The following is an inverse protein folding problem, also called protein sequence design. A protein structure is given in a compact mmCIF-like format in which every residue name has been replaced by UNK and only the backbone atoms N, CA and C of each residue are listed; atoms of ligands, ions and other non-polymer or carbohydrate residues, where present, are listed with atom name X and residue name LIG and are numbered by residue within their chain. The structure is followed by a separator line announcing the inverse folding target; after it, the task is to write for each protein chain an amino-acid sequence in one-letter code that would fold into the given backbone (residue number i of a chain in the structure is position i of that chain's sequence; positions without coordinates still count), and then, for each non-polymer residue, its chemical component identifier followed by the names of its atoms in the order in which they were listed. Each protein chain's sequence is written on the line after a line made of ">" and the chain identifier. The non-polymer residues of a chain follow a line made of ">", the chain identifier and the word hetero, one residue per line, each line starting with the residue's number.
data_IF_723365163377
#
_entry.id   IF_723365163377
#
_cell.length_a   1.000
_cell.length_b   1.000
_cell.length_c   1.000
_cell.angle_alpha   90.00
_cell.angle_beta   90.00
_cell.angle_gamma   90.00
#
_symmetry.space_group_name_H-M   'P 1'
#
loop_
_entity.id
_entity.type
_entity.pdbx_description
1 polymer ?
#
# COMPACT_ATOMS: atom_id res chain seq x y z
N UNK A 1 -47.88 -16.36 6.91
CA UNK A 1 -48.15 -14.78 7.44
C UNK A 1 -48.74 -13.58 7.10
N UNK A 2 -50.03 -13.30 7.23
CA UNK A 2 -51.15 -12.92 6.64
C UNK A 2 -50.81 -11.87 7.96
N UNK A 3 -50.11 -10.13 8.00
CA UNK A 3 -50.97 -9.02 9.06
C UNK A 3 -51.77 -8.37 7.91
N UNK A 4 -53.12 -8.67 9.37
CA UNK A 4 -54.28 -7.41 9.57
C UNK A 4 -54.07 -6.22 9.67
N UNK A 5 -53.87 -5.19 8.28
CA UNK A 5 -52.85 -3.83 8.34
C UNK A 5 -54.47 -2.91 8.73
N UNK A 6 -55.65 -3.38 8.80
CA UNK A 6 -56.58 -2.57 9.62
C UNK A 6 -56.24 -2.35 10.99
N UNK A 7 -55.30 -3.45 11.60
CA UNK A 7 -55.36 -3.16 12.92
C UNK A 7 -53.94 -2.59 13.84
N UNK A 8 -53.23 -2.20 12.59
CA UNK A 8 -52.23 -1.56 12.27
C UNK A 8 -52.02 0.13 12.78
N UNK A 9 -51.66 0.32 13.43
CA UNK A 9 -51.45 1.92 13.91
C UNK A 9 -50.79 2.57 12.50
N UNK A 10 -49.61 1.91 12.48
CA UNK A 10 -49.14 2.80 11.10
C UNK A 10 -49.08 1.51 9.71
N UNK A 11 -49.90 1.48 8.98
CA UNK A 11 -49.39 0.52 7.79
C UNK A 11 -48.88 0.79 7.02
N UNK A 12 -48.01 1.79 6.70
CA UNK A 12 -46.95 2.29 6.13
C UNK A 12 -45.76 2.12 6.07
N UNK A 13 -45.26 2.43 7.75
CA UNK A 13 -44.28 2.00 8.21
C UNK A 13 -44.30 0.69 8.57
N UNK A 14 -45.63 -0.22 8.54
CA UNK A 14 -45.32 -1.94 9.01
C UNK A 14 -44.84 -2.29 7.52
N UNK A 15 -45.21 -1.92 6.29
CA UNK A 15 -44.79 -2.34 4.78
C UNK A 15 -43.20 -1.92 4.70
N UNK A 16 -42.96 -1.07 5.46
CA UNK A 16 -41.47 -0.03 5.13
C UNK A 16 -40.77 -1.34 5.83
N UNK A 17 -40.92 -1.71 7.40
CA UNK A 17 -40.17 -2.48 7.67
C UNK A 17 -39.99 -3.63 7.43
N UNK A 18 -41.19 -4.29 6.71
CA UNK A 18 -41.13 -5.49 6.07
C UNK A 18 -40.31 -5.46 4.55
N UNK A 19 -39.79 -4.42 4.31
CA UNK A 19 -39.34 -3.85 2.78
C UNK A 19 -38.15 -4.40 3.33
N UNK A 20 -37.56 -3.91 4.43
CA UNK A 20 -35.67 -3.73 5.05
C UNK A 20 -35.67 -5.29 5.48
N UNK A 21 -36.61 -5.79 6.16
CA UNK A 21 -36.21 -7.26 6.79
C UNK A 21 -36.44 -8.31 5.24
N UNK A 22 -37.38 -7.97 4.49
CA UNK A 22 -36.82 -8.95 2.85
C UNK A 22 -35.35 -8.67 2.19
N UNK A 23 -35.16 -7.11 2.64
CA UNK A 23 -33.60 -7.14 1.73
C UNK A 23 -32.62 -7.73 2.70
N UNK A 24 -32.81 -7.67 4.05
CA UNK A 24 -31.81 -7.69 5.34
C UNK A 24 -31.71 -10.10 5.08
N UNK A 25 -33.24 -10.32 4.39
CA UNK A 25 -32.70 -11.64 4.24
C UNK A 25 -32.31 -12.62 2.68
N UNK A 26 -32.23 -11.08 2.21
CA UNK A 26 -31.63 -11.59 0.89
C UNK A 26 -32.87 -12.20 -0.03
N UNK A 27 -34.54 -11.62 0.35
CA UNK A 27 -35.37 -11.95 -0.58
C UNK A 27 -35.84 -10.64 -1.43
N UNK A 28 -34.19 -10.42 -2.50
CA UNK A 28 -34.29 -8.85 -3.13
C UNK A 28 -35.67 -8.46 -3.83
N UNK A 29 -36.18 -9.69 -5.00
CA UNK A 29 -37.31 -9.42 -6.00
C UNK A 29 -38.86 -9.24 -4.99
N UNK A 30 -39.22 -9.45 -3.98
CA UNK A 30 -40.19 -9.54 -2.64
C UNK A 30 -39.77 -8.36 -2.24
N UNK A 31 -38.66 -8.01 -1.78
CA UNK A 31 -38.73 -6.38 -1.38
C UNK A 31 -38.88 -5.35 -2.30
N UNK A 32 -38.09 -5.39 -3.64
CA UNK A 32 -38.61 -4.50 -4.46
C UNK A 32 -40.08 -4.60 -4.89
N UNK A 33 -40.74 -5.52 -4.85
CA UNK A 33 -42.44 -5.52 -5.19
C UNK A 33 -43.20 -4.61 -4.06
N UNK A 34 -42.80 -4.90 -3.06
CA UNK A 34 -43.03 -4.53 -1.79
C UNK A 34 -42.33 -2.46 -1.40
N UNK A 35 -41.68 -2.21 -2.30
CA UNK A 35 -40.98 -0.85 -2.15
C UNK A 35 -42.15 -0.28 -3.24
N UNK A 36 -42.41 -0.99 -4.37
CA UNK A 36 -42.75 0.00 -5.91
C UNK A 36 -44.44 -0.10 -5.29
N UNK A 37 -44.95 -0.62 -4.55
CA UNK A 37 -46.27 -0.37 -4.03
C UNK A 37 -46.43 0.19 -3.13
N UNK A 38 -45.13 0.19 -1.97
CA UNK A 38 -45.38 1.75 -1.02
C UNK A 38 -45.17 2.95 -2.11
N UNK A 39 -44.67 2.92 -2.85
CA UNK A 39 -43.58 3.87 -3.75
C UNK A 39 -45.17 4.87 -4.35
N UNK A 40 -46.25 4.15 -4.01
CA UNK A 40 -47.01 4.64 -5.09
C UNK A 40 -48.39 5.10 -4.32
N UNK A 41 -48.39 5.00 -2.77
CA UNK A 41 -48.73 5.85 -1.58
C UNK A 41 -48.42 6.43 -1.16
N UNK A 42 -47.15 6.62 -0.65
CA UNK A 42 -46.50 7.68 -0.04
C UNK A 42 -46.00 9.04 -0.60
N UNK A 43 -46.49 10.13 0.07
CA UNK A 43 -46.17 11.70 -0.50
C UNK A 43 -44.65 11.51 -0.34
N UNK A 44 -44.02 12.12 -1.80
CA UNK A 44 -43.00 11.98 -2.14
C UNK A 44 -42.09 12.82 -1.17
N UNK A 45 -42.27 13.74 -0.21
CA UNK A 45 -41.69 14.72 0.47
C UNK A 45 -41.77 13.74 2.08
N UNK A 46 -42.30 12.70 1.86
CA UNK A 46 -42.35 12.22 3.29
C UNK A 46 -40.59 11.30 4.05
N UNK A 47 -40.62 10.98 5.35
CA UNK A 47 -39.57 10.96 5.50
C UNK A 47 -39.26 9.25 5.24
N UNK A 48 -40.64 8.73 5.10
CA UNK A 48 -40.23 6.79 5.09
C UNK A 48 -40.14 6.80 3.17
N UNK A 49 -40.90 8.10 2.28
CA UNK A 49 -40.29 7.99 1.14
C UNK A 49 -38.57 7.42 0.96
N UNK A 50 -38.05 8.87 1.28
CA UNK A 50 -36.62 9.11 1.80
C UNK A 50 -35.53 7.92 1.98
N UNK A 51 -36.19 6.80 2.76
CA UNK A 51 -35.43 5.70 3.02
C UNK A 51 -35.95 4.49 2.23
N UNK A 52 -37.08 4.65 2.01
CA UNK A 52 -37.29 3.96 1.06
C UNK A 52 -36.50 3.84 -0.49
N UNK A 53 -36.27 5.02 -0.92
CA UNK A 53 -35.27 4.89 -2.16
C UNK A 53 -34.23 4.50 -1.68
N UNK A 54 -33.76 4.76 -0.74
CA UNK A 54 -32.19 4.26 0.35
C UNK A 54 -32.52 2.89 -0.31
N UNK A 55 -33.39 2.30 0.55
CA UNK A 55 -33.41 0.47 0.40
C UNK A 55 -33.61 0.02 -0.64
N UNK A 56 -34.24 0.49 -2.17
CA UNK A 56 -34.61 0.47 -3.34
C UNK A 56 -33.32 0.52 -3.66
N UNK A 57 -32.38 1.38 -3.45
CA UNK A 57 -31.18 1.31 -3.90
C UNK A 57 -30.49 0.67 -3.76
N UNK A 58 -30.13 -0.42 -2.55
CA UNK A 58 -29.43 -1.18 -1.81
C UNK A 58 -30.03 -2.15 -2.79
N UNK A 59 -31.51 -2.39 -2.47
CA UNK A 59 -31.75 -4.05 -3.54
C UNK A 59 -31.23 -4.00 -4.74
N UNK A 60 -31.34 -2.88 -5.57
CA UNK A 60 -30.77 -3.12 -6.76
C UNK A 60 -29.34 -3.19 -7.31
N UNK A 61 -28.76 -3.07 -5.96
CA UNK A 61 -27.12 -3.20 -6.01
C UNK A 61 -26.92 -4.68 -6.28
N UNK A 62 -27.38 -4.98 -4.66
CA UNK A 62 -27.19 -6.68 -4.23
C UNK A 62 -28.14 -7.38 -5.04
N UNK A 63 -29.11 -7.03 -5.45
CA UNK A 63 -29.53 -8.16 -7.01
C UNK A 63 -28.78 -8.60 -8.08
N UNK A 64 -28.00 -8.06 -8.25
CA UNK A 64 -26.80 -8.48 -9.45
C UNK A 64 -25.99 -9.80 -9.16
N UNK A 65 -25.49 -10.22 -10.37
CA UNK A 65 -24.76 -11.27 -10.42
C UNK A 65 -23.14 -10.81 -10.25
N UNK A 66 -22.86 -11.59 -9.59
CA UNK A 66 -20.48 -11.30 -9.37
C UNK A 66 -20.58 -10.83 -11.18
N UNK A 67 -19.23 -10.23 -10.98
CA UNK A 67 -18.83 -9.85 -12.09
C UNK A 67 -19.70 -9.53 -13.39
N UNK A 68 -20.48 -8.87 -13.45
CA UNK A 68 -21.75 -8.06 -14.18
C UNK A 68 -22.29 -7.24 -13.42
N UNK A 69 -22.38 -6.92 -12.58
CA UNK A 69 -22.18 -5.50 -11.36
C UNK A 69 -22.01 -3.95 -11.96
N UNK A 70 -23.38 -3.45 -12.30
CA UNK A 70 -23.30 -2.01 -12.72
C UNK A 70 -24.09 -1.00 -11.75
N UNK A 71 -23.60 0.23 -11.39
CA UNK A 71 -24.54 1.33 -10.88
C UNK A 71 -25.45 1.30 -11.66
N UNK A 72 -27.00 0.73 -11.69
CA UNK A 72 -28.64 0.64 -12.30
C UNK A 72 -28.55 2.21 -12.43
N UNK A 73 -28.95 2.54 -13.99
CA UNK A 73 -29.81 4.01 -13.85
C UNK A 73 -30.43 4.64 -13.29
N UNK A 74 -31.55 3.40 -12.74
CA UNK A 74 -33.01 3.90 -11.41
C UNK A 74 -32.13 4.05 -10.59
N UNK A 75 -30.73 4.32 -10.12
CA UNK A 75 -30.55 4.34 -8.59
C UNK A 75 -29.87 5.74 -8.74
N UNK A 76 -29.17 6.50 -9.75
CA UNK A 76 -28.46 7.35 -10.21
C UNK A 76 -28.53 8.42 -9.58
N UNK A 77 -29.98 9.18 -9.77
CA UNK A 77 -31.07 10.53 -8.71
C UNK A 77 -31.02 10.38 -6.97
N UNK A 78 -30.60 8.82 -6.81
CA UNK A 78 -31.07 8.74 -5.96
C UNK A 78 -29.68 8.64 -4.55
N UNK A 79 -28.38 8.41 -5.58
CA UNK A 79 -27.12 8.46 -4.76
C UNK A 79 -26.70 9.90 -5.12
N UNK A 80 -27.28 10.49 -6.18
CA UNK A 80 -26.93 11.78 -5.81
C UNK A 80 -27.48 12.29 -4.70
N UNK A 81 -28.63 12.49 -4.88
CA UNK A 81 -29.54 13.17 -3.81
C UNK A 81 -28.88 12.56 -1.99
N UNK A 82 -28.53 11.29 -2.15
CA UNK A 82 -27.63 11.49 -0.93
C UNK A 82 -26.62 11.12 -0.88
N UNK A 83 -25.39 11.67 -1.88
CA UNK A 83 -24.01 11.50 -1.36
C UNK A 83 -23.27 12.00 -0.27
N UNK A 84 -24.06 12.43 0.65
CA UNK A 84 -23.53 13.42 2.18
C UNK A 84 -23.46 11.93 3.34
N UNK A 85 -24.53 11.26 2.67
CA UNK A 85 -25.02 9.40 3.35
C UNK A 85 -23.58 8.77 3.39
N UNK A 86 -22.75 9.28 4.18
CA UNK A 86 -21.29 8.29 3.83
C UNK A 86 -21.63 6.92 4.79
N UNK A 87 -22.65 6.54 5.10
CA UNK A 87 -23.19 4.84 5.68
C UNK A 87 -23.43 4.36 4.07
N UNK A 88 -24.83 5.10 3.48
CA UNK A 88 -25.42 4.77 2.16
C UNK A 88 -24.28 4.63 1.04
N UNK A 89 -23.60 5.91 1.18
CA UNK A 89 -22.57 5.61 0.12
C UNK A 89 -21.59 4.25 0.19
N UNK A 90 -21.14 4.44 1.39
CA UNK A 90 -20.40 2.98 1.78
C UNK A 90 -20.72 1.67 1.10
N UNK A 91 -21.73 1.23 1.81
CA UNK A 91 -22.38 0.47 1.51
C UNK A 91 -22.90 0.13 -0.40
N UNK A 92 -23.16 1.07 -0.59
CA UNK A 92 -23.20 0.91 -2.30
C UNK A 92 -21.84 0.45 -2.99
N UNK A 93 -20.54 1.22 -2.84
CA UNK A 93 -19.72 0.73 -3.09
C UNK A 93 -18.70 -0.55 -2.40
N UNK A 94 -19.52 -0.91 -1.14
CA UNK A 94 -19.40 -2.44 -0.63
C UNK A 94 -19.75 -3.46 -1.32
N UNK A 95 -20.80 -3.08 -1.59
CA UNK A 95 -21.96 -4.43 -2.53
C UNK A 95 -21.32 -4.22 -3.85
N UNK A 96 -20.81 -3.61 -4.84
CA UNK A 96 -20.13 -3.49 -5.94
C UNK A 96 -18.94 -3.88 -6.08
N UNK A 97 -17.92 -3.93 -5.17
CA UNK A 97 -17.06 -4.55 -4.85
C UNK A 97 -16.97 -5.90 -4.24
N UNK A 98 -18.12 -6.44 -3.35
CA UNK A 98 -18.14 -7.74 -3.35
C UNK A 98 -19.16 -8.94 -4.46
N UNK A 99 -19.39 -8.06 -5.40
CA UNK A 99 -19.98 -8.21 -6.64
C UNK A 99 -19.47 -8.14 -8.07
N UNK A 100 -17.94 -7.74 -7.53
CA UNK A 100 -16.36 -7.96 -8.44
C UNK A 100 -16.22 -6.87 -9.17
N UNK A 101 -17.43 -5.35 -8.87
CA UNK A 101 -17.01 -4.28 -9.72
C UNK A 101 -16.10 -3.16 -9.03
N UNK A 102 -14.88 -3.56 -8.98
CA UNK A 102 -13.88 -2.80 -8.16
C UNK A 102 -14.12 -0.88 -8.94
N UNK A 103 -13.93 -0.60 -9.64
CA UNK A 103 -13.94 0.79 -10.41
C UNK A 103 -15.11 1.61 -9.68
N UNK A 104 -16.43 0.57 -10.05
CA UNK A 104 -17.78 2.30 -9.56
C UNK A 104 -17.37 2.26 -7.92
N UNK A 105 -16.71 1.39 -7.15
CA UNK A 105 -16.52 0.54 -5.59
C UNK A 105 -15.68 1.89 -5.60
N UNK A 106 -14.81 1.95 -5.83
CA UNK A 106 -13.26 2.82 -5.82
C UNK A 106 -14.00 4.29 -6.01
N UNK A 107 -15.04 4.11 -6.94
CA UNK A 107 -15.03 6.06 -7.61
C UNK A 107 -16.26 6.30 -5.83
N UNK A 108 -16.69 5.43 -5.55
CA UNK A 108 -17.74 6.00 -4.55
C UNK A 108 -16.79 5.68 -2.81
N UNK A 109 -15.96 5.17 -3.17
CA UNK A 109 -15.13 5.20 -2.19
C UNK A 109 -14.58 6.53 -2.07
N UNK A 110 -13.73 6.74 -2.93
CA UNK A 110 -12.91 8.26 -3.11
C UNK A 110 -13.87 9.19 -3.13
N UNK A 111 -15.17 9.22 -2.88
CA UNK A 111 -16.36 10.38 -2.93
C UNK A 111 -16.52 10.58 -1.01
N UNK A 112 -16.23 9.56 -0.22
CA UNK A 112 -16.56 9.84 0.84
C UNK A 112 -15.33 10.34 1.76
N UNK A 113 -15.90 11.95 2.24
CA UNK A 113 -14.82 13.05 2.91
C UNK A 113 -13.81 12.69 3.91
N UNK A 114 -12.84 12.99 3.46
CA UNK A 114 -11.20 12.37 4.38
C UNK A 114 -11.35 13.08 5.80
N UNK A 115 -12.63 12.52 6.54
CA UNK A 115 -12.26 13.55 8.22
C UNK A 115 -11.88 12.32 8.79
N UNK A 116 -11.38 12.69 9.83
CA UNK A 116 -10.92 12.75 11.50
C UNK A 116 -11.70 11.65 11.91
N UNK A 117 -13.27 12.25 11.91
CA UNK A 117 -14.79 11.26 12.26
C UNK A 117 -15.16 10.69 11.53
N UNK A 118 -14.86 9.71 10.62
CA UNK A 118 -15.42 9.38 9.43
C UNK A 118 -16.32 8.49 10.15
N UNK A 119 -17.37 8.12 10.11
CA UNK A 119 -18.94 6.96 10.12
C UNK A 119 -18.56 5.94 9.60
N UNK A 120 -17.64 5.40 8.71
CA UNK A 120 -17.33 4.25 8.01
C UNK A 120 -15.68 3.85 7.94
N UNK A 121 -15.25 2.42 7.98
CA UNK A 121 -14.43 2.11 8.49
C UNK A 121 -14.30 1.22 6.93
N UNK A 122 -13.32 1.16 6.38
CA UNK A 122 -12.91 -0.09 5.27
C UNK A 122 -12.10 -1.20 5.80
N UNK A 123 -12.89 -2.52 6.40
CA UNK A 123 -12.21 -3.83 6.72
C UNK A 123 -11.87 -4.60 5.28
N UNK A 124 -10.09 -5.02 5.52
CA UNK A 124 -9.60 -5.89 4.70
C UNK A 124 -10.46 -7.07 4.53
N UNK A 125 -10.19 -8.30 3.24
CA UNK A 125 -10.62 -9.46 3.76
C UNK A 125 -9.59 -10.37 3.40
N UNK A 126 -8.00 -9.64 3.33
CA UNK A 126 -7.25 -10.78 3.02
C UNK A 126 -6.38 -10.56 4.09
N UNK A 127 -7.06 -10.77 5.51
CA UNK A 127 -6.66 -11.24 6.56
C UNK A 127 -6.95 -11.71 7.91
N UNK A 128 -6.04 -12.79 8.06
CA UNK A 128 -6.81 -13.67 8.81
C UNK A 128 -6.21 -13.42 10.11
N UNK A 129 -5.80 -12.30 10.85
CA UNK A 129 -4.64 -12.61 11.89
C UNK A 129 -5.92 -11.03 12.89
N UNK A 130 -7.19 -10.75 11.86
CA UNK A 130 -7.98 -9.83 12.98
C UNK A 130 -7.79 -8.51 13.73
N UNK A 131 -6.90 -7.94 13.23
CA UNK A 131 -5.98 -6.94 14.59
C UNK A 131 -6.66 -5.27 13.54
N UNK A 132 -6.27 -4.47 14.11
CA UNK A 132 -6.97 -3.11 14.15
C UNK A 132 -6.09 -2.74 13.11
N UNK A 133 -5.06 -3.62 12.34
CA UNK A 133 -4.13 -3.15 11.53
C UNK A 133 -5.30 -3.52 9.73
N UNK A 134 -5.93 -4.27 10.00
CA UNK A 134 -7.18 -4.70 9.07
C UNK A 134 -8.16 -3.51 8.30
N UNK A 135 -8.16 -2.20 9.26
CA UNK A 135 -9.02 -1.16 9.27
C UNK A 135 -8.95 -0.11 8.64
N UNK A 136 -9.09 0.48 7.83
CA UNK A 136 -8.63 1.57 7.43
C UNK A 136 -9.71 2.75 7.39
N UNK A 137 -8.83 3.99 7.27
CA UNK A 137 -9.74 4.96 7.37
C UNK A 137 -10.32 5.91 6.42
N UNK A 138 -9.59 5.76 5.32
CA UNK A 138 -9.73 6.46 4.10
C UNK A 138 -9.46 5.73 2.98
N UNK A 139 -9.86 5.92 1.47
CA UNK A 139 -10.36 4.91 0.35
C UNK A 139 -8.71 4.31 0.04
N UNK A 140 -7.88 5.76 0.00
CA UNK A 140 -6.53 5.55 -0.48
C UNK A 140 -5.84 4.29 0.63
N UNK A 141 -5.51 4.80 1.88
CA UNK A 141 -4.85 3.51 2.06
C UNK A 141 -5.80 2.33 2.28
N UNK A 142 -7.11 2.20 2.04
CA UNK A 142 -7.54 0.81 1.60
C UNK A 142 -7.19 0.09 0.31
N UNK A 143 -7.23 0.86 -0.82
CA UNK A 143 -7.16 0.67 -2.04
C UNK A 143 -5.59 0.24 -2.04
N UNK A 144 -5.03 1.09 -1.61
CA UNK A 144 -3.06 0.91 -1.08
C UNK A 144 -2.86 -0.83 -0.43
N UNK A 145 -3.87 -1.42 0.13
CA UNK A 145 -3.26 -2.31 0.74
C UNK A 145 -3.91 -4.04 0.06
N UNK A 146 -5.20 -3.31 -0.62
CA UNK A 146 -6.18 -4.22 -0.75
C UNK A 146 -6.34 -4.64 -2.65
N UNK A 147 -6.21 -3.65 -3.27
CA UNK A 147 -6.25 -3.57 -4.70
C UNK A 147 -4.80 -3.62 -5.46
N UNK A 148 -5.37 -4.95 -6.19
CA UNK A 148 -4.19 -5.09 -7.21
C UNK A 148 -3.81 -3.94 -7.92
N UNK A 149 -2.70 -3.92 -8.95
CA UNK A 149 -1.79 -3.18 -9.55
C UNK A 149 -3.05 -2.56 -11.24
N UNK A 150 -3.57 -4.14 -11.43
CA UNK A 150 -4.16 -4.21 -12.33
C UNK A 150 -5.79 -3.56 -12.22
N UNK A 151 -6.12 -3.86 -10.72
CA UNK A 151 -7.74 -2.81 -10.59
C UNK A 151 -7.27 -1.37 -10.32
N UNK A 152 -6.34 -0.75 -9.67
CA UNK A 152 -5.79 0.44 -9.88
C UNK A 152 -5.96 0.74 -10.71
N UNK A 153 -5.05 0.27 -12.06
CA UNK A 153 -5.14 0.92 -13.67
C UNK A 153 -6.63 1.11 -14.20
N UNK A 154 -7.27 -0.03 -13.32
CA UNK A 154 -8.87 0.21 -14.27
C UNK A 154 -9.46 1.29 -13.89
N UNK A 155 -9.15 1.25 -12.59
CA UNK A 155 -9.85 2.48 -12.13
C UNK A 155 -9.29 3.58 -12.38
N UNK A 156 -8.27 3.93 -12.57
CA UNK A 156 -7.62 5.13 -13.05
C UNK A 156 -7.65 5.44 -14.62
N UNK A 157 -8.24 4.22 -15.05
CA UNK A 157 -8.44 4.52 -16.89
C UNK A 157 -10.38 4.71 -17.18
N UNK A 158 -10.88 4.83 -15.81
CA UNK A 158 -12.05 4.62 -15.35
C UNK A 158 -12.24 6.20 -15.12
N UNK A 159 -11.50 7.18 -14.25
CA UNK A 159 -11.55 8.17 -13.85
C UNK A 159 -10.82 9.36 -15.17
N UNK A 160 -10.11 8.60 -15.98
CA UNK A 160 -9.86 9.29 -16.80
C UNK A 160 -11.08 9.60 -18.20
N UNK A 161 -11.54 8.74 -18.44
CA UNK A 161 -13.25 8.68 -19.22
C UNK A 161 -14.19 9.50 -18.76
N UNK A 162 -14.65 9.36 -17.52
CA UNK A 162 -15.36 10.25 -16.71
C UNK A 162 -15.10 11.75 -17.16
N UNK A 163 -14.21 12.29 -17.36
CA UNK A 163 -14.02 13.57 -18.04
C UNK A 163 -14.43 14.21 -19.20
N UNK A 164 -15.12 13.20 -20.54
CA UNK A 164 -15.73 13.49 -21.23
C UNK A 164 -17.23 13.83 -21.36
N UNK A 165 -18.30 13.88 -20.05
CA UNK A 165 -19.36 14.90 -19.86
C UNK A 165 -20.70 13.82 -20.15
N UNK A 166 -20.67 12.42 -20.02
CA UNK A 166 -22.10 12.40 -20.86
C UNK A 166 -22.73 11.29 -19.39
N UNK A 167 -22.35 11.41 -18.38
CA UNK A 167 -23.57 11.24 -16.93
C UNK A 167 -23.29 11.75 -15.63
N UNK A 168 -24.10 12.61 -15.27
CA UNK A 168 -24.43 12.92 -14.65
C UNK A 168 -23.95 12.77 -13.28
N UNK A 169 -24.36 11.14 -12.54
CA UNK A 169 -23.58 10.09 -11.31
C UNK A 169 -22.25 10.51 -11.56
N UNK A 170 -21.36 10.41 -12.59
CA UNK A 170 -19.99 10.24 -12.68
C UNK A 170 -19.66 11.76 -12.39
N UNK A 171 -20.31 12.67 -13.06
CA UNK A 171 -19.29 14.16 -12.71
C UNK A 171 -19.50 14.75 -11.28
N UNK A 172 -20.59 14.03 -10.75
CA UNK A 172 -20.72 14.46 -8.82
C UNK A 172 -19.28 13.44 -8.42
N UNK A 173 -18.85 12.45 -8.70
CA UNK A 173 -17.75 11.77 -7.87
C UNK A 173 -16.85 11.87 -9.08
N UNK A 174 -16.12 13.07 -9.91
CA UNK A 174 -15.44 12.95 -10.37
C UNK A 174 -14.44 13.27 -9.18
N UNK A 175 -12.92 12.89 -9.77
CA UNK A 175 -11.93 12.99 -8.86
C UNK A 175 -10.75 13.98 -9.38
N UNK A 176 -10.40 15.24 -8.52
CA UNK A 176 -9.73 15.90 -8.88
C UNK A 176 -8.17 15.30 -9.16
N UNK A 177 -7.56 16.22 -10.26
CA UNK A 177 -6.01 15.60 -11.16
C UNK A 177 -5.02 15.51 -9.92
N UNK A 178 -5.06 15.77 -9.04
CA UNK A 178 -4.39 15.63 -7.39
C UNK A 178 -4.55 14.21 -6.97
N UNK A 179 -5.46 13.52 -6.76
CA UNK A 179 -6.23 12.23 -6.56
C UNK A 179 -5.79 11.89 -7.92
N UNK A 180 -6.50 11.68 -9.15
CA UNK A 180 -5.71 10.96 -10.25
C UNK A 180 -4.50 10.98 -9.88
N UNK A 181 -3.31 12.13 -9.66
CA UNK A 181 -2.23 11.49 -10.04
C UNK A 181 -1.75 10.99 -8.78
N UNK A 182 -2.35 10.74 -7.18
CA UNK A 182 -2.07 10.11 -6.09
C UNK A 182 -2.07 8.23 -6.65
N UNK A 183 -3.01 8.33 -7.29
CA UNK A 183 -3.41 6.89 -7.86
C UNK A 183 -2.65 6.49 -8.64
N UNK A 184 -2.06 6.97 -9.41
CA UNK A 184 -0.75 6.85 -10.43
C UNK A 184 0.36 6.81 -9.64
N UNK A 185 0.82 7.81 -8.65
CA UNK A 185 2.01 7.13 -7.67
C UNK A 185 2.15 6.32 -6.89
N UNK A 186 0.38 5.52 -6.56
CA UNK A 186 0.13 4.69 -5.69
C UNK A 186 0.32 3.35 -6.73
N UNK A 187 0.33 3.51 -7.99
CA UNK A 187 0.04 2.15 -9.32
C UNK A 187 1.76 2.24 -9.59
N UNK A 188 2.42 3.16 -9.41
CA UNK A 188 4.14 3.20 -9.69
C UNK A 188 4.86 2.50 -8.38
N UNK A 189 4.30 2.47 -7.08
CA UNK A 189 5.03 2.12 -6.23
C UNK A 189 4.33 0.87 -5.76
N UNK A 190 2.82 0.28 -6.36
CA UNK A 190 2.93 -1.38 -5.82
C UNK A 190 3.83 -1.90 -7.42
N UNK A 191 3.96 -1.68 -8.51
CA UNK A 191 4.82 -1.85 -9.18
C UNK A 191 6.40 -2.02 -8.52
N UNK A 192 6.67 -1.43 -8.00
CA UNK A 192 8.00 -1.34 -6.58
C UNK A 192 8.10 -1.94 -5.85
N UNK A 193 6.91 -2.42 -5.85
CA UNK A 193 6.91 -3.73 -4.29
C UNK A 193 6.80 -5.15 -4.67
N UNK A 194 5.90 -5.32 -6.41
CA UNK A 194 6.45 -6.30 -7.04
C UNK A 194 7.81 -6.21 -7.67
N UNK A 195 8.56 -5.71 -7.61
CA UNK A 195 9.99 -5.58 -8.01
C UNK A 195 9.79 -5.04 -10.10
N UNK A 196 8.77 -5.01 -10.46
CA UNK A 196 8.44 -4.84 -11.95
C UNK A 196 9.43 -2.96 -12.35
N UNK A 197 9.99 -2.95 -11.74
CA UNK A 197 11.45 -1.40 -11.53
C UNK A 197 10.42 -0.83 -13.48
N UNK A 198 10.34 -1.31 -14.44
CA UNK A 198 10.12 -0.72 -15.80
C UNK A 198 8.72 -0.13 -15.86
N UNK A 199 7.69 -0.76 -15.67
CA UNK A 199 6.64 -0.49 -15.08
C UNK A 199 6.09 0.73 -14.13
N UNK A 200 6.99 0.21 -13.29
CA UNK A 200 7.14 1.84 -11.81
C UNK A 200 7.67 2.87 -12.90
N UNK A 201 8.66 2.73 -13.10
CA UNK A 201 9.46 3.78 -14.49
C UNK A 201 8.12 4.64 -14.81
N UNK A 202 7.88 3.85 -15.66
CA UNK A 202 6.42 4.08 -17.56
C UNK A 202 5.52 4.99 -16.71
N UNK A 203 5.40 4.67 -15.50
CA UNK A 203 4.07 5.22 -14.68
C UNK A 203 4.33 6.62 -13.57
N UNK A 204 5.29 6.40 -13.33
CA UNK A 204 6.12 7.58 -12.41
C UNK A 204 6.80 8.84 -13.13
N UNK A 205 6.94 8.34 -14.64
CA UNK A 205 7.48 9.14 -15.84
C UNK A 205 5.49 9.70 -16.31
N UNK A 206 4.69 9.70 -16.06
CA UNK A 206 3.35 9.94 -16.67
C UNK A 206 3.16 11.37 -15.50
N UNK A 207 3.49 11.47 -14.49
CA UNK A 207 3.18 12.44 -13.38
C UNK A 207 3.62 13.82 -13.72
N UNK A 208 4.66 13.96 -14.65
CA UNK A 208 5.69 15.06 -15.12
C UNK A 208 5.87 15.82 -14.01
N UNK A 209 7.11 16.70 -13.75
CA UNK A 209 7.88 17.77 -12.88
C UNK A 209 6.77 18.26 -11.97
N UNK A 210 5.83 18.92 -12.68
CA UNK A 210 5.09 19.59 -11.49
C UNK A 210 4.56 18.59 -10.07
N UNK A 211 4.27 17.49 -10.25
CA UNK A 211 4.12 16.67 -9.20
C UNK A 211 5.22 16.38 -8.18
N UNK A 212 6.00 16.45 -8.66
CA UNK A 212 7.12 15.91 -8.08
C UNK A 212 7.48 17.35 -7.48
N UNK A 213 7.45 18.86 -7.98
CA UNK A 213 7.88 19.58 -7.39
C UNK A 213 6.85 20.18 -5.99
N UNK A 214 5.06 19.29 -6.26
CA UNK A 214 4.91 20.07 -5.77
C UNK A 214 5.06 19.00 -4.01
N UNK A 215 5.24 17.77 -3.96
CA UNK A 215 5.31 16.56 -2.85
C UNK A 215 6.87 16.89 -2.20
N UNK A 216 7.97 17.80 -3.21
CA UNK A 216 8.66 18.26 -2.70
C UNK A 216 8.62 19.59 -1.91
N UNK A 217 8.28 20.38 -2.41
CA UNK A 217 7.98 21.82 -1.90
C UNK A 217 7.19 21.69 -0.17
N UNK A 218 6.04 20.35 0.01
CA UNK A 218 5.72 20.19 1.36
C UNK A 218 6.70 20.24 2.37
N UNK A 219 8.26 19.34 2.06
CA UNK A 219 9.02 19.55 2.63
C UNK A 219 9.80 21.02 3.05
N UNK A 220 10.24 21.15 2.28
CA UNK A 220 10.61 23.24 2.43
C UNK A 220 9.79 23.91 3.26
N UNK A 221 8.94 23.95 2.66
CA UNK A 221 7.63 24.86 3.74
C UNK A 221 7.41 24.36 5.33
N UNK A 222 8.03 23.03 5.43
CA UNK A 222 7.17 22.69 6.91
C UNK A 222 8.33 23.00 8.21
N UNK A 223 9.46 22.84 7.92
CA UNK A 223 11.22 23.98 8.55
C UNK A 223 10.75 23.39 9.73
N UNK A 224 9.88 22.07 10.51
CA UNK A 224 9.81 21.59 11.82
C UNK A 224 9.63 20.41 11.33
N UNK A 225 10.84 19.64 12.03
CA UNK A 225 10.97 17.91 11.71
C UNK A 225 9.78 17.77 12.67
N UNK A 226 8.58 17.52 12.63
CA UNK A 226 7.04 17.16 12.94
C UNK A 226 7.27 15.67 11.94
N UNK A 227 8.00 14.76 12.20
CA UNK A 227 8.14 13.06 12.06
C UNK A 227 6.69 12.56 11.68
N UNK A 228 5.68 13.38 12.28
CA UNK A 228 4.26 13.15 12.35
C UNK A 228 3.33 13.42 11.10
N UNK A 229 3.91 14.70 10.06
CA UNK A 229 3.30 15.36 9.36
C UNK A 229 4.19 15.76 7.82
N UNK A 230 5.14 15.14 7.76
CA UNK A 230 6.34 15.25 6.77
C UNK A 230 6.42 13.84 5.75
N UNK A 231 5.28 12.88 5.88
CA UNK A 231 5.49 11.64 5.41
C UNK A 231 6.06 11.45 3.77
N UNK A 232 7.11 12.28 3.94
CA UNK A 232 6.94 11.74 1.83
C UNK A 232 8.25 12.26 1.16
N UNK A 233 9.52 12.38 2.42
CA UNK A 233 10.33 12.71 1.49
C UNK A 233 11.86 11.21 1.97
N UNK A 234 12.56 11.47 0.60
CA UNK A 234 13.96 10.85 0.29
C UNK A 234 14.75 11.64 1.61
N UNK A 235 15.51 11.24 2.42
CA UNK A 235 16.42 11.80 3.23
C UNK A 235 17.82 12.35 2.73
N UNK A 236 17.83 11.04 2.64
CA UNK A 236 19.29 10.90 1.96
C UNK A 236 19.42 9.81 0.64
N UNK A 237 20.49 10.14 -0.49
CA UNK A 237 20.89 9.00 -1.59
C UNK A 237 20.75 7.70 -1.18
N UNK A 238 19.70 6.78 -1.38
CA UNK A 238 19.63 5.51 -1.58
C UNK A 238 20.85 4.71 -1.28
N UNK A 239 21.42 4.88 -2.44
CA UNK A 239 22.36 4.31 -3.08
C UNK A 239 23.65 4.38 -2.41
N UNK A 240 24.32 5.53 -1.39
CA UNK A 240 25.22 5.79 -0.56
C UNK A 240 24.92 5.97 1.06
N UNK A 241 24.24 6.42 1.08
CA UNK A 241 23.68 6.35 2.48
C UNK A 241 22.59 5.48 3.04
N UNK A 242 23.53 4.74 4.39
CA UNK A 242 22.48 3.94 4.52
C UNK A 242 22.09 4.58 6.38
N UNK A 243 20.70 4.45 6.92
CA UNK A 243 20.32 4.80 8.03
C UNK A 243 21.00 4.13 8.74
N UNK A 244 21.39 4.95 10.32
CA UNK A 244 21.91 4.84 11.46
C UNK A 244 23.69 3.81 11.06
N UNK A 245 24.02 4.44 9.98
CA UNK A 245 25.47 3.89 9.83
C UNK A 245 25.90 5.08 9.10
N UNK A 246 27.66 5.16 9.94
CA UNK A 246 28.42 6.16 9.46
C UNK A 246 28.59 6.09 7.64
N UNK A 247 28.86 7.46 6.82
CA UNK A 247 28.56 7.15 5.42
C UNK A 247 30.27 6.61 5.65
N UNK A 248 30.42 5.73 4.65
CA UNK A 248 31.49 4.74 4.01
C UNK A 248 31.94 4.55 2.56
N UNK A 249 30.66 5.61 1.43
CA UNK A 249 30.54 5.63 0.50
C UNK A 249 30.93 6.99 -0.14
N UNK A 250 31.63 7.18 -1.21
CA UNK A 250 31.48 8.73 -1.39
C UNK A 250 30.29 8.93 -2.59
N UNK A 251 29.48 10.31 -2.12
CA UNK A 251 28.34 10.00 -2.85
C UNK A 251 28.69 10.58 -4.33
N UNK A 252 28.69 9.96 -5.72
CA UNK A 252 29.06 10.47 -6.80
C UNK A 252 28.12 11.03 -7.45
N UNK A 253 26.92 10.76 -7.43
CA UNK A 253 25.81 11.22 -7.97
C UNK A 253 24.79 12.37 -7.12
N UNK A 254 24.49 13.48 -7.92
CA UNK A 254 24.23 14.33 -7.53
C UNK A 254 22.69 14.56 -8.23
N UNK A 255 21.44 13.88 -7.71
CA UNK A 255 20.40 14.30 -8.24
C UNK A 255 19.06 14.64 -7.43
N UNK A 256 18.05 15.11 -8.00
CA UNK A 256 16.92 15.78 -7.21
C UNK A 256 16.28 13.78 -6.72
N UNK A 257 16.13 13.52 -5.48
CA UNK A 257 15.36 12.19 -5.04
C UNK A 257 14.17 12.78 -5.16
N UNK A 258 13.55 11.58 -6.42
CA UNK A 258 12.33 11.18 -6.10
C UNK A 258 11.86 9.84 -6.76
N UNK A 259 10.95 9.09 -6.25
CA UNK A 259 10.57 7.87 -7.00
C UNK A 259 10.75 7.84 -8.63
N UNK A 260 11.11 8.94 -9.17
CA UNK A 260 10.66 8.42 -10.60
C UNK A 260 12.39 8.25 -10.98
N UNK A 261 13.47 9.68 -10.24
CA UNK A 261 15.12 9.46 -10.66
C UNK A 261 15.64 8.59 -9.86
N UNK A 262 15.16 7.67 -8.50
CA UNK A 262 15.26 7.05 -7.92
C UNK A 262 15.65 5.47 -8.09
N UNK A 263 14.28 5.12 -9.59
CA UNK A 263 13.60 3.96 -9.79
C UNK A 263 14.64 3.97 -11.12
N UNK A 264 14.81 5.07 -11.88
CA UNK A 264 15.67 5.29 -13.11
C UNK A 264 16.97 4.90 -12.85
N UNK A 265 17.91 5.37 -11.59
CA UNK A 265 19.03 5.05 -11.59
C UNK A 265 19.39 3.76 -10.75
N UNK A 266 18.16 3.10 -10.19
CA UNK A 266 17.81 1.92 -9.72
C UNK A 266 18.10 0.67 -11.32
N UNK A 267 17.58 0.80 -12.32
CA UNK A 267 17.57 0.26 -13.33
C UNK A 267 18.38 0.63 -14.35
N UNK A 268 19.36 1.43 -13.85
CA UNK A 268 20.92 2.09 -14.82
C UNK A 268 21.41 1.53 -13.94
N UNK A 269 21.79 0.99 -12.92
CA UNK A 269 22.49 0.39 -12.14
C UNK A 269 22.64 -1.28 -11.59
N UNK A 270 21.58 -1.53 -12.36
CA UNK A 270 21.34 -2.87 -12.88
C UNK A 270 21.97 -3.70 -13.56
N UNK A 271 21.83 -2.63 -14.68
CA UNK A 271 22.17 -2.72 -16.17
C UNK A 271 23.58 -2.68 -16.38
N UNK A 272 24.18 -2.29 -15.61
CA UNK A 272 25.72 -1.84 -15.45
C UNK A 272 26.04 -3.40 -14.66
N UNK A 273 25.67 -3.48 -13.29
CA UNK A 273 25.79 -4.55 -12.53
C UNK A 273 25.86 -6.09 -13.06
N UNK A 274 24.73 -6.30 -14.35
CA UNK A 274 24.59 -7.72 -15.01
C UNK A 274 25.06 -7.52 -16.03
N UNK A 275 25.59 -6.41 -16.68
CA UNK A 275 26.38 -6.00 -18.10
C UNK A 275 28.17 -7.02 -17.64
N UNK A 276 28.04 -8.46 -18.66
CA UNK A 276 29.81 -8.99 -18.20
C UNK A 276 30.98 -7.98 -18.52
N UNK A 277 30.78 -6.70 -19.47
CA UNK A 277 31.73 -6.31 -19.92
C UNK A 277 32.08 -5.18 -18.93
N UNK A 278 30.97 -4.96 -17.82
CA UNK A 278 31.12 -3.90 -16.68
C UNK A 278 32.63 -4.47 -15.83
N UNK A 279 33.67 -3.69 -15.81
CA UNK A 279 34.66 -3.96 -14.71
C UNK A 279 34.40 -3.89 -13.68
N UNK A 280 32.97 -3.12 -12.69
CA UNK A 280 33.03 -2.68 -11.08
C UNK A 280 31.36 -2.98 -11.04
N UNK A 281 31.36 -4.62 -11.63
CA UNK A 281 29.83 -4.92 -11.25
C UNK A 281 29.83 -5.13 -9.70
N UNK A 282 30.92 -5.64 -8.88
CA UNK A 282 30.94 -5.85 -7.31
C UNK A 282 30.15 -4.43 -7.48
N UNK A 283 30.66 -3.15 -7.44
CA UNK A 283 30.22 -1.91 -6.94
C UNK A 283 28.90 -1.64 -7.16
N UNK A 284 28.26 -1.64 -8.03
CA UNK A 284 26.98 -1.83 -8.83
C UNK A 284 26.03 -2.54 -8.17
N UNK A 285 26.47 -3.83 -7.88
CA UNK A 285 25.67 -4.51 -7.08
C UNK A 285 25.42 -4.43 -5.41
N UNK A 286 26.57 -3.78 -5.14
CA UNK A 286 26.27 -3.27 -3.93
C UNK A 286 25.52 -2.04 -3.41
N UNK A 287 25.37 -0.79 -4.81
CA UNK A 287 25.09 0.16 -4.67
C UNK A 287 23.10 -0.27 -5.02
N UNK A 288 23.04 -1.30 -5.67
CA UNK A 288 21.72 -1.67 -6.03
C UNK A 288 21.39 -2.31 -4.97
N UNK A 289 22.22 -3.20 -4.21
CA UNK A 289 21.84 -3.68 -2.63
C UNK A 289 21.33 -2.83 -1.76
N UNK A 290 22.01 -1.24 -1.08
CA UNK A 290 22.21 -0.51 -0.67
C UNK A 290 20.70 0.39 -0.76
N UNK A 291 20.06 0.45 -2.19
CA UNK A 291 18.51 0.94 -2.52
C UNK A 291 17.91 0.17 -1.86
N UNK A 292 17.98 -0.81 -2.10
CA UNK A 292 16.77 -2.04 -1.71
C UNK A 292 16.67 -1.95 -0.12
N UNK A 293 17.82 -2.27 0.11
CA UNK A 293 17.94 -1.91 1.56
C UNK A 293 17.17 -0.98 2.29
N UNK A 294 16.87 0.15 1.54
CA UNK A 294 17.02 1.73 2.05
C UNK A 294 15.25 1.53 1.76
N UNK A 295 14.47 1.18 0.92
CA UNK A 295 13.51 0.69 0.32
C UNK A 295 12.70 0.23 2.02
N UNK A 296 13.48 -1.11 2.69
CA UNK A 296 12.90 -1.56 3.67
C UNK A 296 12.29 -0.96 4.89
N UNK A 297 11.38 -1.21 6.04
CA UNK A 297 11.39 -0.45 7.25
C UNK A 297 12.35 -0.29 7.99
N UNK A 298 13.87 -0.91 7.71
CA UNK A 298 15.35 0.17 8.32
C UNK A 298 15.56 0.73 7.77
N UNK A 299 15.50 1.56 6.39
CA UNK A 299 15.90 2.57 5.69
C UNK A 299 15.57 4.13 5.46
N UNK A 300 16.10 5.18 5.03
CA UNK A 300 15.94 5.98 4.75
C UNK A 300 14.88 6.38 3.35
N UNK A 301 14.95 5.05 2.73
CA UNK A 301 13.71 5.13 1.18
C UNK A 301 12.42 4.28 1.46
N UNK A 302 11.78 4.36 2.63
CA UNK A 302 10.75 3.51 2.69
C UNK A 302 9.51 4.02 2.12
N UNK A 303 9.82 5.51 1.94
CA UNK A 303 8.59 5.94 1.17
C UNK A 303 8.42 5.13 -0.47
N UNK A 304 9.42 4.37 -0.86
CA UNK A 304 9.32 3.47 -2.15
C UNK A 304 8.13 2.71 -2.17
N UNK A 305 8.13 1.84 -0.84
CA UNK A 305 7.33 0.99 -1.02
C UNK A 305 5.61 1.13 0.41
N UNK A 306 6.00 2.60 0.66
CA UNK A 306 4.74 2.93 1.88
C UNK A 306 4.38 4.46 2.07
N UNK A 307 3.41 4.40 2.49
CA UNK A 307 2.87 5.73 2.58
C UNK A 307 2.67 5.90 3.61
N UNK A 308 3.36 5.37 5.20
CA UNK A 308 3.28 5.55 5.82
C UNK A 308 4.33 4.38 6.67
N UNK A 309 4.82 4.48 7.96
CA UNK A 309 5.39 3.69 8.64
C UNK A 309 4.97 4.02 10.28
N UNK A 310 5.10 2.99 10.56
CA UNK A 310 5.13 2.61 12.35
C UNK A 310 6.23 2.60 12.79
N UNK A 311 6.18 2.63 14.19
CA UNK A 311 7.76 2.34 14.97
C UNK A 311 8.08 0.84 15.34
N UNK A 312 7.01 0.48 15.31
CA UNK A 312 6.39 -1.35 15.72
C UNK A 312 6.68 -1.65 14.39
N UNK A 313 7.34 -2.85 13.61
CA UNK A 313 6.98 -3.42 12.78
C UNK A 313 5.86 -4.32 12.97
N UNK A 314 5.06 -4.42 12.18
CA UNK A 314 3.65 -5.12 12.13
C UNK A 314 3.57 -5.64 10.63
N UNK A 315 2.94 -6.75 10.72
CA UNK A 315 2.29 -7.48 9.78
C UNK A 315 1.12 -6.17 8.86
N UNK A 316 1.72 -6.70 8.05
CA UNK A 316 0.60 -5.56 6.51
C UNK A 316 0.06 -6.70 5.69
N UNK A 317 -0.99 -6.30 5.16
CA UNK A 317 -1.81 -7.18 4.12
C UNK A 317 -1.31 -6.84 2.71
N UNK A 318 -0.78 -5.99 2.51
CA UNK A 318 0.61 -5.54 1.54
C UNK A 318 1.55 -6.81 0.67
N UNK A 319 1.07 -6.73 -0.86
CA UNK A 319 2.53 -8.44 -1.06
C UNK A 319 3.57 -8.14 -0.73
N UNK A 320 4.44 -7.13 -0.57
CA UNK A 320 5.62 -7.36 0.06
C UNK A 320 5.97 -7.07 1.20
N UNK A 321 4.92 -7.84 2.12
CA UNK A 321 4.96 -7.71 3.69
C UNK A 321 6.61 -8.11 4.04
N UNK A 322 6.51 -9.20 3.23
CA UNK A 322 7.75 -9.82 4.17
C UNK A 322 8.71 -9.18 3.50
N UNK A 323 9.05 -9.32 2.08
CA UNK A 323 10.33 -8.13 1.50
C UNK A 323 10.94 -6.84 2.47
N UNK A 324 9.75 -5.86 2.93
CA UNK A 324 9.58 -4.92 3.50
C UNK A 324 10.04 -5.00 5.02
N UNK A 325 10.21 -6.12 5.53
CA UNK A 325 10.19 -6.30 6.65
C UNK A 325 11.83 -7.15 6.83
N UNK A 326 11.80 -7.93 5.78
CA UNK A 326 12.99 -8.56 5.96
C UNK A 326 14.39 -8.37 4.98
N UNK A 327 14.32 -7.28 4.31
CA UNK A 327 15.56 -6.65 3.04
C UNK A 327 15.78 -8.10 2.13
N UNK A 328 15.09 -9.00 1.76
CA UNK A 328 15.05 -9.83 1.15
C UNK A 328 15.92 -9.57 -0.31
N UNK A 329 15.42 -8.90 -0.95
CA UNK A 329 16.43 -8.35 -2.41
C UNK A 329 17.84 -7.47 -2.05
N UNK A 330 18.00 -7.00 -0.69
CA UNK A 330 19.00 -6.05 -0.50
C UNK A 330 20.18 -7.63 -0.39
N UNK A 331 20.03 -8.22 0.85
CA UNK A 331 20.48 -9.58 0.71
C UNK A 331 20.64 -9.93 -0.53
N UNK A 332 20.13 -10.66 -1.19
CA UNK A 332 20.62 -11.25 -2.68
C UNK A 332 21.48 -10.01 -3.56
N UNK A 333 21.33 -9.23 -3.87
CA UNK A 333 22.39 -8.15 -4.41
C UNK A 333 23.59 -7.94 -3.73
N UNK A 334 23.80 -8.21 -2.17
CA UNK A 334 25.00 -7.91 -1.94
C UNK A 334 25.62 -9.27 -1.55
N UNK A 335 24.91 -10.53 -2.08
CA UNK A 335 25.40 -12.16 -2.21
C UNK A 335 25.90 -11.25 -3.64
N UNK A 336 25.30 -10.64 -4.72
CA UNK A 336 25.85 -10.94 -6.48
C UNK A 336 27.08 -10.08 -6.27
N UNK A 337 27.36 -9.26 -5.10
CA UNK A 337 28.28 -7.72 -4.79
C UNK A 337 29.26 -9.16 -4.06
N UNK A 338 29.12 -10.15 -3.51
CA UNK A 338 30.56 -10.44 -3.06
C UNK A 338 30.47 -12.14 -4.24
N UNK A 339 29.99 -12.57 -5.05
CA UNK A 339 30.07 -13.25 -6.26
C UNK A 339 31.21 -12.83 -7.31
N UNK A 340 31.29 -11.40 -6.87
CA UNK A 340 32.36 -10.23 -7.80
C UNK A 340 32.91 -9.52 -7.29
N UNK A 341 33.33 -9.53 -6.57
CA UNK A 341 34.54 -8.66 -5.50
C UNK A 341 35.64 -9.50 -5.42
N UNK A 342 36.79 -8.87 -5.48
CA UNK A 342 37.92 -9.43 -5.81
C UNK A 342 38.74 -9.32 -4.30
N UNK A 343 38.54 -8.91 -3.57
CA UNK A 343 39.27 -8.75 -2.18
C UNK A 343 38.46 -9.48 -1.18
N UNK A 344 39.21 -9.96 -0.29
CA UNK A 344 38.85 -10.27 0.90
C UNK A 344 38.39 -9.41 1.98
N UNK A 345 38.35 -8.10 2.02
CA UNK A 345 38.28 -7.11 2.68
C UNK A 345 36.49 -7.14 1.80
N UNK A 346 36.51 -7.11 0.70
CA UNK A 346 35.18 -6.27 0.01
C UNK A 346 34.25 -7.17 0.40
N UNK A 347 34.67 -8.79 0.25
CA UNK A 347 33.79 -10.05 0.53
C UNK A 347 33.08 -10.10 1.82
N UNK A 348 34.24 -9.90 2.90
CA UNK A 348 33.74 -9.59 4.23
C UNK A 348 32.47 -8.21 4.62
N UNK A 349 32.85 -7.41 4.11
CA UNK A 349 31.81 -6.30 4.18
C UNK A 349 30.63 -6.69 3.20
N UNK A 350 30.72 -7.51 2.48
CA UNK A 350 29.10 -8.06 1.67
C UNK A 350 28.46 -9.14 2.71
N UNK A 351 29.12 -10.38 2.86
CA UNK A 351 28.79 -10.62 3.80
C UNK A 351 28.13 -10.34 5.19
N UNK A 352 28.81 -8.90 5.85
CA UNK A 352 28.44 -8.49 6.72
C UNK A 352 27.20 -7.49 6.63
N UNK A 353 27.03 -7.51 5.12
CA UNK A 353 25.63 -6.79 5.13
C UNK A 353 24.58 -8.32 4.96
N UNK A 354 24.91 -9.43 4.10
CA UNK A 354 23.56 -10.23 3.83
C UNK A 354 23.88 -10.37 5.60
N UNK A 355 24.20 -10.85 6.37
CA UNK A 355 24.16 -11.29 7.56
C UNK A 355 23.32 -9.85 8.49
N UNK A 356 23.21 -8.86 8.12
CA UNK A 356 22.42 -7.26 8.59
C UNK A 356 21.02 -7.82 8.13
N UNK A 357 21.04 -8.72 6.88
CA UNK A 357 20.04 -8.62 6.28
C UNK A 357 19.08 -9.82 6.86
N UNK A 358 20.15 -10.60 7.23
CA UNK A 358 19.36 -11.90 7.45
C UNK A 358 19.24 -12.06 9.32
N UNK A 359 19.74 -10.81 10.05
CA UNK A 359 18.98 -10.76 11.33
C UNK A 359 17.58 -10.53 11.25
N UNK A 360 17.36 -9.25 10.12
CA UNK A 360 16.08 -9.03 10.26
C UNK A 360 15.00 -9.65 9.67
N UNK A 361 15.07 -11.16 8.61
CA UNK A 361 14.55 -11.64 8.46
C UNK A 361 14.45 -12.76 9.87
N UNK A 362 15.30 -13.23 11.13
CA UNK A 362 15.21 -13.61 12.13
C UNK A 362 13.92 -12.49 13.30
N UNK A 363 13.83 -11.31 13.10
CA UNK A 363 13.22 -10.59 14.00
C UNK A 363 11.75 -10.49 13.98
N UNK A 364 11.52 -10.76 12.30
CA UNK A 364 10.24 -10.86 11.84
C UNK A 364 9.48 -12.10 11.34
N UNK A 365 10.55 -13.40 11.28
CA UNK A 365 9.85 -14.14 11.23
C UNK A 365 10.12 -15.67 11.70
N UNK A 366 10.74 -15.52 13.14
CA UNK A 366 11.64 -16.13 14.56
C UNK A 366 10.51 -16.17 15.34
N UNK A 367 9.67 -15.13 15.68
CA UNK A 367 9.04 -14.88 16.81
C UNK A 367 7.89 -15.84 16.58
N UNK A 368 7.46 -16.59 15.81
CA UNK A 368 6.38 -17.97 15.61
C UNK A 368 6.74 -19.27 16.48
N UNK A 369 8.07 -19.29 17.09
CA UNK A 369 8.84 -20.87 18.03
C UNK A 369 9.23 -20.60 19.01
N UNK A 370 8.69 -19.30 19.76
CA UNK A 370 9.17 -19.41 21.52
C UNK A 370 8.18 -18.94 22.30
N UNK A 371 7.59 -20.08 22.90
CA UNK A 371 7.08 -20.72 24.19
C UNK A 371 7.97 -19.64 25.23
N UNK A 372 9.19 -19.64 25.00
CA UNK A 372 10.17 -18.32 26.07
C UNK A 372 10.25 -16.91 25.82
N UNK A 373 9.40 -16.29 26.86
CA UNK A 373 10.03 -15.18 27.54
C UNK A 373 11.09 -15.29 28.23
N UNK A 374 11.65 -16.77 28.57
CA UNK A 374 12.59 -16.93 29.16
C UNK A 374 13.88 -17.51 28.71
N UNK A 375 14.84 -16.23 29.27
CA UNK A 375 16.03 -15.94 28.86
C UNK A 375 16.64 -14.75 28.07
N UNK A 376 16.24 -13.41 28.25
CA UNK A 376 17.00 -12.10 27.47
C UNK A 376 18.62 -12.11 27.56
N UNK A 377 18.96 -13.22 28.15
CA UNK A 377 20.73 -13.21 28.54
C UNK A 377 21.27 -13.82 26.85
N UNK A 378 20.50 -14.71 25.99
CA UNK A 378 21.38 -15.14 24.65
C UNK A 378 20.71 -15.00 23.46
N UNK A 379 19.83 -13.60 23.60
CA UNK A 379 18.78 -13.17 22.32
C UNK A 379 20.57 -12.94 21.04
N UNK A 380 20.55 -12.22 21.15
CA UNK A 380 21.71 -11.89 20.29
C UNK A 380 23.07 -12.74 20.01
N UNK A 381 23.31 -13.66 21.00
CA UNK A 381 24.16 -14.69 20.85
C UNK A 381 23.57 -16.20 20.10
N UNK A 382 22.53 -16.54 20.22
CA UNK A 382 21.62 -17.48 19.37
C UNK A 382 21.26 -16.56 17.87
N UNK A 383 21.03 -15.20 17.68
CA UNK A 383 20.77 -14.71 16.46
C UNK A 383 21.98 -14.84 15.87
N UNK A 384 23.81 -14.42 16.43
CA UNK A 384 24.79 -14.94 15.54
C UNK A 384 25.01 -15.67 15.42
N UNK A 385 24.54 -17.05 16.22
CA UNK A 385 25.00 -18.49 15.97
C UNK A 385 24.33 -18.89 14.64
N UNK A 386 22.74 -18.80 14.52
CA UNK A 386 22.10 -19.07 13.46
C UNK A 386 22.20 -18.35 12.27
N UNK A 387 22.96 -17.10 12.16
CA UNK A 387 22.85 -16.40 10.97
C UNK A 387 24.31 -17.06 9.87
N UNK A 388 23.54 -17.52 9.53
CA UNK A 388 24.70 -18.18 8.26
C UNK A 388 25.72 -17.56 7.70
N UNK A 389 25.82 -16.53 6.92
CA UNK A 389 26.21 -15.10 7.05
C UNK A 389 27.51 -14.90 7.67
N UNK A 390 27.09 -14.99 9.09
CA UNK A 390 28.37 -14.21 10.34
C UNK A 390 28.89 -15.41 10.81
N UNK A 391 28.36 -17.02 10.92
CA UNK A 391 29.45 -17.73 10.42
C UNK A 391 29.86 -18.08 9.54
N UNK A 392 29.64 -18.05 8.17
CA UNK A 392 30.25 -17.61 7.03
C UNK A 392 31.77 -16.79 6.84
N UNK A 393 31.53 -15.32 7.48
CA UNK A 393 32.50 -14.55 7.81
C UNK A 393 33.47 -14.99 9.10
N UNK A 394 32.97 -15.42 9.89
CA UNK A 394 34.01 -16.27 10.90
C UNK A 394 35.21 -17.62 10.50
N UNK A 395 34.14 -18.18 9.57
CA UNK A 395 35.00 -19.45 8.74
C UNK A 395 35.91 -19.03 8.06
N UNK A 396 35.09 -18.46 6.70
CA UNK A 396 36.07 -17.66 5.70
C UNK A 396 37.02 -16.80 5.67
N UNK A 397 36.65 -15.50 6.77
CA UNK A 397 37.34 -14.38 6.54
C UNK A 397 37.93 -14.14 8.15
N UNK A 398 38.45 -15.21 8.82
CA UNK A 398 38.81 -14.68 10.42
C UNK A 398 39.75 -14.01 10.47
N UNK A 399 40.60 -13.27 9.61
CA UNK A 399 41.09 -11.68 9.82
C UNK A 399 40.05 -10.43 9.70
N UNK A 400 38.97 -10.70 8.99
CA UNK A 400 38.61 -9.75 9.56
C UNK A 400 36.90 -9.20 9.82
N UNK A 401 36.81 -10.74 10.85
CA UNK A 401 35.55 -11.11 11.24
C UNK A 401 35.43 -9.68 12.67
N UNK A 402 36.75 -9.74 12.98
CA UNK A 402 35.99 -8.53 14.66
C UNK A 402 35.61 -7.47 13.87
N UNK A 403 36.55 -6.46 12.51
CA UNK A 403 36.52 -5.72 12.61
C UNK A 403 34.78 -5.57 11.84
N UNK A 404 34.28 -6.42 11.46
CA UNK A 404 33.12 -6.40 10.78
C UNK A 404 32.04 -6.68 12.03
N UNK A 405 31.94 -6.83 12.84
CA UNK A 405 31.53 -7.29 14.05
C UNK A 405 31.32 -6.44 15.27
N UNK A 406 32.12 -5.78 15.27
CA UNK A 406 32.57 -4.89 16.28
C UNK A 406 31.62 -3.76 16.12
N UNK A 407 31.66 -3.04 14.78
CA UNK A 407 31.07 -1.68 14.38
C UNK A 407 30.96 -1.37 12.74
N UNK A 408 30.21 -0.56 12.40
CA UNK A 408 30.46 0.25 11.24
C UNK A 408 31.60 0.83 10.73
N UNK A 409 32.28 1.52 11.54
CA UNK A 409 33.30 1.93 11.65
C UNK A 409 34.54 1.91 10.90
N UNK A 410 34.50 0.37 10.60
CA UNK A 410 35.73 -0.22 9.24
C UNK A 410 34.83 -0.44 7.71
N UNK A 411 33.82 -0.16 7.91
CA UNK A 411 32.97 -0.18 6.63
C UNK A 411 33.73 0.79 5.60
N UNK A 412 34.55 2.12 5.89
CA UNK A 412 34.68 2.51 4.67
C UNK A 412 36.38 2.35 4.22
N UNK A 413 37.16 1.59 4.98
CA UNK A 413 38.14 1.28 4.73
C UNK A 413 38.44 -0.23 3.82
N UNK A 414 36.68 -1.34 4.36
CA UNK A 414 36.68 -2.62 3.95
C UNK A 414 35.88 -1.97 2.58
N UNK A 415 34.98 -1.05 2.11
CA UNK A 415 34.74 -0.56 0.70
C UNK A 415 35.87 -0.04 -0.21
N UNK A 416 36.44 0.92 0.73
CA UNK A 416 37.87 1.37 -0.19
C UNK A 416 39.01 0.38 -0.89
N UNK A 417 38.97 -1.04 -0.14
CA UNK A 417 39.90 -1.74 -0.02
C UNK A 417 39.24 -2.66 -1.32
N UNK A 418 38.12 -2.91 -1.79
CA UNK A 418 37.04 -3.32 -3.02
C UNK A 418 38.62 -3.43 -4.37
N UNK A 419 39.36 -2.86 -4.64
CA UNK A 419 40.44 -2.72 -6.05
C UNK A 419 41.99 -3.01 -5.17
#
# INVERSE_FOLDING_TARGET
>A
NSTDLSKVQNPDFWKFAKAELLFMTRNYSESLKQISELEKSLQADSKIRENLEQIKALNLFANQSYGKAVIPDATKEIIIKNKKNERFVFALGRELEYLGNTDDAALLYASLDERLNSLVYFKSLKSDHHTYGDYFVNYFNYIDAVYSPEQVLSFIKKTEKINSGDDSLYENFKLNQLSVNNLYDLLGTKYIRQNKLNLALNVFKKLGSEYYETQNTLWEKDGNDRYYSSGKIFDQNPFYHLKYTPDFINEKDKFRLTKLSVTQKLIEYMNKANNPKEEERDYYYFLVANCYYNMSQYGNSWMMRRYFISSAGNFSIREDNEEFNTAGLAKFYYGKALENARTEKFKALCLRMQGRCENYNYDFNGEYNSDNFSQSNNYEERRFENNKYYQDLKNKYPKQFEDMISGCEFFEVYFNARR
#
